data_IF_456451809887
#
_entry.id   IF_456451809887
#
_cell.length_a   1.000
_cell.length_b   1.000
_cell.length_c   1.000
_cell.angle_alpha   90.00
_cell.angle_beta   90.00
_cell.angle_gamma   90.00
#
_symmetry.space_group_name_H-M   'P 1'
#
loop_
_entity.id
_entity.type
_entity.pdbx_description
1 polymer ?
#
# COMPACT_ATOMS: atom_id res chain seq x y z
N UNK A 1 -14.08 15.49 -1.57
CA UNK A 1 -13.49 14.61 -0.54
C UNK A 1 -11.76 14.89 -0.99
N UNK A 2 -11.12 14.84 -0.31
CA UNK A 2 -9.79 14.49 0.08
C UNK A 2 -9.29 13.31 -0.28
N UNK A 3 -7.94 13.50 -0.91
CA UNK A 3 -7.84 11.75 -1.85
C UNK A 3 -6.67 11.64 -0.51
N UNK A 4 -5.97 10.47 0.05
CA UNK A 4 -4.92 10.17 0.87
C UNK A 4 -4.34 9.34 0.57
N UNK A 5 -3.08 8.87 0.11
CA UNK A 5 -2.29 7.87 -0.11
C UNK A 5 -1.12 7.75 1.11
N UNK A 6 -1.53 6.37 1.21
CA UNK A 6 -0.78 6.28 2.55
C UNK A 6 0.16 5.34 2.12
N UNK A 7 1.56 5.23 2.34
CA UNK A 7 2.58 4.21 2.09
C UNK A 7 3.77 3.86 3.20
N UNK A 8 4.68 3.27 2.99
CA UNK A 8 5.72 3.16 3.83
C UNK A 8 5.76 1.93 4.08
N UNK A 9 7.24 1.34 4.25
CA UNK A 9 7.62 0.11 4.48
C UNK A 9 6.95 -1.01 5.18
N UNK A 10 6.68 -2.30 5.37
CA UNK A 10 6.86 -3.29 5.78
C UNK A 10 6.85 -3.45 7.35
N UNK A 11 5.52 -3.55 8.23
CA UNK A 11 5.14 -2.80 9.36
C UNK A 11 5.71 -1.15 10.16
N UNK A 12 5.67 -0.62 8.78
CA UNK A 12 5.69 0.94 9.40
C UNK A 12 4.59 1.46 10.40
N UNK A 13 3.20 0.66 10.68
CA UNK A 13 2.07 1.25 11.23
C UNK A 13 1.36 1.74 10.11
N UNK A 14 1.11 1.82 9.03
CA UNK A 14 0.21 2.30 7.56
C UNK A 14 -1.01 1.95 8.47
N UNK A 15 -1.52 0.84 8.69
CA UNK A 15 -2.63 0.11 9.10
C UNK A 15 -3.37 0.66 10.33
N UNK A 16 -2.15 0.54 10.82
CA UNK A 16 -3.11 2.14 12.56
C UNK A 16 -3.18 3.11 11.97
N UNK A 17 -2.21 3.93 11.08
CA UNK A 17 -2.88 5.22 10.92
C UNK A 17 -4.23 5.15 10.23
N UNK A 18 -4.49 4.07 9.14
CA UNK A 18 -5.45 4.04 8.19
C UNK A 18 -7.10 3.62 9.38
N UNK A 19 -6.64 3.10 10.24
CA UNK A 19 -7.83 2.46 11.13
C UNK A 19 -8.31 4.06 11.97
N UNK A 20 -7.25 4.91 12.32
CA UNK A 20 -7.48 5.87 13.07
C UNK A 20 -8.15 6.58 12.41
N UNK A 21 -7.43 7.09 10.86
CA UNK A 21 -8.50 7.48 10.39
C UNK A 21 -9.79 7.68 9.78
N UNK A 22 -10.23 6.31 9.62
CA UNK A 22 -11.20 5.24 9.33
C UNK A 22 -12.05 6.12 10.95
N UNK A 23 -11.48 5.43 12.00
CA UNK A 23 -12.26 5.93 13.49
C UNK A 23 -12.67 7.22 13.69
N UNK A 24 -11.37 7.64 13.71
CA UNK A 24 -11.72 9.76 13.96
C UNK A 24 -12.53 10.65 13.16
N UNK A 25 -11.84 10.42 12.11
CA UNK A 25 -12.15 11.31 10.30
C UNK A 25 -12.91 10.55 9.79
N UNK A 26 -13.69 9.11 9.88
CA UNK A 26 -15.01 8.82 8.88
C UNK A 26 -14.26 8.67 7.40
N UNK A 27 -13.12 8.62 7.55
CA UNK A 27 -12.35 7.97 6.55
C UNK A 27 -12.73 7.19 5.60
N UNK A 28 -13.25 7.03 4.05
CA UNK A 28 -13.16 5.47 3.29
C UNK A 28 -11.74 5.27 3.62
N UNK A 29 -11.54 3.67 3.85
CA UNK A 29 -10.52 2.82 3.34
C UNK A 29 -10.24 2.19 1.94
N UNK A 30 -9.76 2.45 1.22
CA UNK A 30 -9.18 1.69 0.18
C UNK A 30 -7.89 1.02 0.75
N UNK A 31 -7.77 -0.45 0.77
CA UNK A 31 -6.81 -1.40 1.00
C UNK A 31 -6.29 -2.00 -0.39
N UNK A 32 -4.85 -0.93 -0.85
CA UNK A 32 -4.91 -1.49 -1.74
C UNK A 32 -4.40 -3.31 -2.35
N UNK A 33 -3.85 -3.77 -1.05
CA UNK A 33 -3.17 -4.84 -1.61
C UNK A 33 -4.43 -6.25 -1.31
N UNK A 34 -5.20 -5.95 -0.26
CA UNK A 34 -6.38 -6.52 -0.30
C UNK A 34 -7.04 -6.31 -1.40
N UNK A 35 -7.59 -5.08 -2.33
CA UNK A 35 -8.25 -5.46 -3.54
C UNK A 35 -7.05 -6.25 -4.36
N UNK A 36 -6.18 -6.02 -4.76
CA UNK A 36 -5.79 -6.21 -5.56
C UNK A 36 -5.66 -7.93 -5.29
N UNK A 37 -5.51 -8.91 -4.51
CA UNK A 37 -5.62 -10.07 -3.90
C UNK A 37 -7.42 -10.57 -4.80
N UNK A 38 -8.54 -9.74 -4.56
CA UNK A 38 -9.58 -9.89 -4.79
C UNK A 38 -9.77 -9.95 -6.46
N UNK A 39 -8.81 -8.95 -6.98
CA UNK A 39 -9.25 -8.82 -8.54
C UNK A 39 -8.06 -10.00 -9.07
N UNK A 40 -7.37 -10.42 -8.77
CA UNK A 40 -5.87 -11.51 -9.02
C UNK A 40 -7.02 -12.92 -9.16
N UNK A 41 -8.09 -13.44 -8.10
CA UNK A 41 -8.84 -14.25 -8.18
C UNK A 41 -10.13 -13.96 -9.38
N UNK A 42 -10.26 -13.37 -10.24
CA UNK A 42 -11.31 -13.42 -11.23
C UNK A 42 -10.32 -14.16 -12.39
N UNK A 43 -11.60 -14.69 -13.29
CA UNK A 43 -11.45 -15.72 -14.10
C UNK A 43 -10.27 -15.22 -15.13
N UNK A 44 -10.70 -14.16 -15.25
CA UNK A 44 -9.55 -13.32 -16.89
C UNK A 44 -8.80 -13.05 -16.34
N UNK A 45 -8.57 -12.39 -15.12
CA UNK A 45 -6.96 -12.18 -14.74
C UNK A 45 -6.12 -13.38 -14.03
N UNK A 46 -7.03 -14.83 -13.75
CA UNK A 46 -5.92 -15.87 -13.86
C UNK A 46 -5.44 -16.60 -14.79
N UNK A 47 -6.17 -16.26 -15.64
CA UNK A 47 -6.41 -16.36 -17.24
C UNK A 47 -4.95 -16.40 -17.64
N UNK A 48 -5.08 -14.98 -18.22
CA UNK A 48 -3.97 -13.67 -17.91
C UNK A 48 -2.60 -13.82 -17.20
N UNK A 49 -2.44 -14.07 -16.38
CA UNK A 49 -1.58 -14.68 -14.94
C UNK A 49 -0.77 -15.69 -15.61
N UNK A 50 -1.66 -17.28 -16.01
CA UNK A 50 -1.24 -17.96 -16.76
C UNK A 50 -0.49 -18.15 -17.99
N UNK A 51 -1.12 -17.38 -18.54
CA UNK A 51 -0.59 -17.12 -19.57
C UNK A 51 0.48 -16.40 -19.46
N UNK A 52 1.17 -15.40 -18.94
CA UNK A 52 2.04 -14.80 -18.76
C UNK A 52 2.99 -15.53 -17.85
N UNK A 53 2.61 -16.69 -17.10
CA UNK A 53 3.54 -17.51 -15.76
C UNK A 53 3.09 -18.89 -16.58
N UNK A 54 3.83 -19.42 -17.39
CA UNK A 54 3.53 -20.81 -17.96
C UNK A 54 3.80 -21.75 -17.51
N UNK A 55 4.80 -21.66 -16.75
CA UNK A 55 5.45 -22.29 -15.59
C UNK A 55 4.27 -22.98 -14.17
N UNK A 56 3.86 -21.47 -14.08
CA UNK A 56 2.15 -22.46 -13.11
C UNK A 56 1.15 -23.07 -13.94
N UNK A 57 0.77 -24.03 -13.31
CA UNK A 57 -0.75 -25.17 -13.61
C UNK A 57 -1.82 -24.52 -13.20
N UNK A 58 -1.73 -23.83 -12.14
CA UNK A 58 -2.87 -23.23 -11.30
C UNK A 58 -2.47 -22.04 -10.50
N UNK A 59 -3.25 -21.11 -10.45
CA UNK A 59 -3.17 -19.74 -9.61
C UNK A 59 -3.32 -20.58 -8.13
N UNK A 60 -1.86 -20.80 -7.36
CA UNK A 60 -2.00 -20.74 -6.09
C UNK A 60 -1.44 -19.83 -5.56
N UNK A 61 -1.67 -18.88 -4.61
CA UNK A 61 -1.03 -18.01 -4.00
C UNK A 61 1.05 -18.34 -3.86
N UNK A 62 1.37 -19.06 -3.34
CA UNK A 62 2.03 -19.30 -2.73
C UNK A 62 3.21 -19.80 -4.39
N UNK A 63 2.67 -20.34 -5.45
CA UNK A 63 3.46 -20.41 -6.43
C UNK A 63 3.87 -19.59 -7.55
N UNK A 64 2.43 -18.65 -7.11
CA UNK A 64 2.80 -17.19 -7.62
C UNK A 64 3.72 -16.56 -6.94
N UNK A 65 3.47 -16.52 -5.68
CA UNK A 65 4.61 -15.76 -4.94
C UNK A 65 5.77 -15.96 -5.32
N UNK A 66 6.30 -17.71 -5.03
CA UNK A 66 7.55 -17.56 -5.53
C UNK A 66 7.67 -17.71 -7.11
N UNK A 67 7.17 -17.72 -8.13
CA UNK A 67 7.50 -17.40 -9.61
C UNK A 67 7.30 -15.35 -10.10
N UNK A 68 6.56 -14.85 -9.09
CA UNK A 68 6.60 -13.38 -9.45
C UNK A 68 7.43 -12.72 -8.68
N UNK A 69 8.28 -13.08 -7.31
CA UNK A 69 9.50 -12.50 -6.78
C UNK A 69 10.66 -13.27 -6.80
N UNK A 70 10.62 -14.03 -7.98
CA UNK A 70 11.83 -15.00 -8.44
C UNK A 70 13.28 -13.84 -8.82
N UNK A 71 12.57 -12.82 -9.62
CA UNK A 71 13.36 -11.29 -10.26
C UNK A 71 12.65 -10.70 -10.31
N UNK A 72 13.30 -9.29 -11.09
CA UNK A 72 12.49 -8.15 -11.02
C UNK A 72 11.83 -8.22 -12.21
N UNK A 73 12.18 -8.61 -13.13
CA UNK A 73 11.29 -8.71 -14.18
C UNK A 73 10.15 -9.46 -14.64
N UNK A 74 9.90 -10.90 -13.79
CA UNK A 74 9.09 -11.31 -13.15
C UNK A 74 7.77 -10.71 -12.36
N UNK A 75 8.63 -9.50 -11.30
CA UNK A 75 7.68 -8.94 -10.58
C UNK A 75 7.24 -7.86 -11.90
N UNK A 76 7.60 -7.19 -12.25
CA UNK A 76 7.42 -6.12 -13.23
C UNK A 76 6.05 -6.91 -14.52
N UNK A 77 6.09 -7.98 -14.67
CA UNK A 77 5.37 -8.83 -15.20
C UNK A 77 4.00 -9.03 -15.18
N UNK A 78 4.03 -9.37 -13.45
CA UNK A 78 2.56 -9.40 -12.66
C UNK A 78 2.29 -8.24 -12.40
N UNK A 79 3.20 -7.05 -11.82
CA UNK A 79 2.72 -5.47 -11.63
C UNK A 79 2.12 -4.86 -12.74
N UNK A 80 2.60 -5.43 -13.99
CA UNK A 80 1.66 -4.70 -15.42
C UNK A 80 0.21 -5.31 -15.39
N UNK A 81 -0.03 -6.33 -15.27
CA UNK A 81 -1.26 -6.94 -15.21
C UNK A 81 -2.13 -5.92 -14.27
N UNK A 82 -1.55 -6.26 -12.93
CA UNK A 82 -2.58 -5.75 -11.65
C UNK A 82 -2.57 -4.61 -11.22
N UNK A 83 -1.82 -4.05 -11.79
CA UNK A 83 -1.61 -2.32 -11.07
C UNK A 83 -2.61 -1.50 -12.04
N UNK A 84 -2.98 -1.73 -13.70
CA UNK A 84 -4.07 -1.10 -14.04
C UNK A 84 -5.75 -1.72 -13.79
N UNK A 85 -5.69 -2.68 -13.31
CA UNK A 85 -7.02 -2.69 -12.88
C UNK A 85 -7.35 -2.21 -11.42
N UNK A 86 -6.24 -2.49 -10.56
CA UNK A 86 -6.44 -1.88 -9.35
C UNK A 86 -6.27 0.06 -9.44
N UNK A 87 -5.91 0.27 -9.96
CA UNK A 87 -5.49 1.63 -10.75
C UNK A 87 -7.45 2.27 -10.84
N UNK A 88 -8.00 1.53 -11.75
CA UNK A 88 -9.31 1.54 -12.21
C UNK A 88 -10.77 1.02 -10.88
N UNK A 89 -10.15 0.14 -9.74
CA UNK A 89 -11.17 0.09 -9.21
C UNK A 89 -11.19 1.05 -8.49
N UNK A 90 -9.67 1.89 -7.84
CA UNK A 90 -9.53 2.87 -7.20
C UNK A 90 -10.77 3.88 -7.61
N UNK A 91 -10.10 4.36 -9.09
CA UNK A 91 -11.02 5.34 -9.62
C UNK A 91 -12.50 5.37 -9.11
N UNK A 92 -12.74 4.41 -9.69
CA UNK A 92 -14.34 3.54 -9.58
C UNK A 92 -14.57 4.19 -7.91
N UNK A 93 -13.94 3.68 -7.02
CA UNK A 93 -14.71 3.82 -5.45
C UNK A 93 -14.40 4.65 -4.93
N UNK A 94 -13.36 5.67 -5.60
CA UNK A 94 -13.37 7.31 -5.29
C UNK A 94 -14.69 8.05 -6.06
N UNK A 95 -14.81 7.94 -7.17
CA UNK A 95 -16.47 8.65 -7.73
C UNK A 95 -17.57 7.83 -6.87
N UNK A 96 -17.84 6.80 -6.68
CA UNK A 96 -18.68 6.01 -5.86
C UNK A 96 -19.07 6.41 -4.22
N UNK A 97 -17.91 6.79 -3.64
CA UNK A 97 -17.84 7.57 -2.40
C UNK A 97 -17.28 8.95 -1.97
N UNK A 98 -17.09 9.47 -3.31
CA UNK A 98 -17.53 11.25 -2.89
C UNK A 98 -18.51 11.55 -2.48
N UNK A 99 -18.51 12.84 -1.87
CA UNK A 99 -19.73 13.89 -1.11
C UNK A 99 -19.93 12.29 0.27
N UNK A 100 -19.37 10.95 0.24
CA UNK A 100 -20.04 10.50 1.43
C UNK A 100 -18.93 10.32 2.95
N UNK A 101 -17.37 10.60 2.33
CA UNK A 101 -16.90 10.63 3.22
C UNK A 101 -15.77 12.17 3.10
N UNK A 102 -15.25 12.44 4.32
CA UNK A 102 -14.52 13.96 4.17
C UNK A 102 -13.00 12.91 3.60
N UNK A 103 -12.90 12.33 3.53
CA UNK A 103 -11.44 11.72 3.13
C UNK A 103 -11.70 10.22 2.72
N UNK A 104 -10.36 10.23 1.33
CA UNK A 104 -10.71 8.65 0.93
C UNK A 104 -8.80 8.27 0.39
N UNK A 105 -8.76 7.01 1.87
CA UNK A 105 -7.06 6.79 1.96
C UNK A 105 -7.00 5.48 1.01
N UNK A 106 -5.73 5.70 -0.09
CA UNK A 106 -5.60 4.54 -0.48
C UNK A 106 -4.07 4.05 0.40
N UNK A 107 -4.55 2.98 1.16
CA UNK A 107 -3.92 2.33 1.93
C UNK A 107 -2.58 1.55 0.65
N UNK A 108 -1.53 2.00 0.55
CA UNK A 108 -0.86 0.72 -0.55
C UNK A 108 0.31 0.85 -0.24
N UNK A 109 1.33 0.05 0.06
CA UNK A 109 2.84 -0.15 0.90
C UNK A 109 3.43 -0.09 -0.43
N UNK A 110 2.92 -0.42 -1.62
CA UNK A 110 3.73 -0.22 -3.06
C UNK A 110 3.57 1.18 -4.28
N UNK A 111 2.86 1.98 -3.69
CA UNK A 111 2.04 3.04 -4.40
C UNK A 111 3.24 3.54 -5.45
N UNK A 112 4.32 3.86 -4.71
CA UNK A 112 5.40 4.40 -5.35
C UNK A 112 6.36 3.49 -6.30
N UNK A 113 6.47 2.14 -5.79
CA UNK A 113 7.18 1.14 -6.55
C UNK A 113 6.55 0.92 -7.81
N UNK A 114 5.09 0.78 -7.93
CA UNK A 114 4.23 0.81 -8.93
C UNK A 114 4.32 1.72 -9.74
N UNK A 115 4.66 2.96 -9.74
CA UNK A 115 4.87 3.74 -10.63
C UNK A 115 3.30 4.65 -10.32
N UNK A 116 2.34 4.01 -9.68
CA UNK A 116 0.57 4.91 -9.59
C UNK A 116 0.56 5.88 -8.72
N UNK A 117 1.90 6.45 -8.46
CA UNK A 117 1.92 7.53 -7.23
C UNK A 117 1.90 8.42 -7.97
N UNK A 118 2.73 8.73 -9.66
CA UNK A 118 2.33 9.55 -10.58
C UNK A 118 0.85 9.96 -10.90
N UNK A 119 0.30 9.02 -11.45
CA UNK A 119 -1.14 9.01 -11.52
C UNK A 119 -1.97 9.56 -10.92
N UNK A 120 -2.11 8.70 -9.77
CA UNK A 120 -3.01 9.59 -8.28
C UNK A 120 -2.46 10.92 -8.08
N UNK A 121 -1.00 11.72 -7.71
CA UNK A 121 -1.01 12.86 -7.83
C UNK A 121 -1.25 13.78 -9.08
N UNK A 122 -1.06 13.62 -10.38
CA UNK A 122 -1.50 14.52 -11.23
C UNK A 122 -3.56 14.57 -11.08
N UNK A 123 -3.68 13.23 -10.40
CA UNK A 123 -5.59 13.70 -9.89
C UNK A 123 -5.67 14.30 -8.70
N UNK A 124 -4.74 15.13 -7.85
CA UNK A 124 -4.94 15.60 -6.43
C UNK A 124 -4.66 14.76 -5.07
N UNK A 125 -3.95 13.47 -5.75
CA UNK A 125 -3.43 12.60 -4.17
C UNK A 125 -2.55 13.47 -3.76
N UNK A 126 -3.03 13.74 -2.18
CA UNK A 126 -1.54 13.78 -1.16
C UNK A 126 -0.79 12.86 -0.57
N UNK A 127 0.42 12.55 -0.60
CA UNK A 127 1.05 11.62 -0.13
C UNK A 127 1.99 11.68 1.32
N UNK A 128 1.03 10.78 2.11
CA UNK A 128 1.61 10.76 3.84
C UNK A 128 2.62 9.38 3.49
N UNK A 129 3.81 9.22 3.49
CA UNK A 129 4.63 8.20 3.80
C UNK A 129 5.23 7.94 5.24
N UNK A 130 4.85 6.80 5.65
CA UNK A 130 4.91 6.35 7.18
C UNK A 130 6.45 5.64 7.21
N UNK A 131 7.03 6.47 7.88
CA UNK A 131 9.01 5.47 8.37
C UNK A 131 8.65 5.08 9.48
N UNK A 132 9.84 4.15 9.67
CA UNK A 132 10.30 3.54 11.26
C UNK A 132 11.56 3.03 11.16
N UNK A 133 12.01 2.42 12.01
CA UNK A 133 13.81 2.42 11.90
C UNK A 133 13.51 0.59 11.36
N UNK A 134 14.12 0.47 10.98
CA UNK A 134 14.35 -1.08 10.11
C UNK A 134 13.94 -2.33 11.46
N UNK A 135 15.20 -2.07 12.54
CA UNK A 135 15.24 -3.11 13.37
C UNK A 135 13.55 -2.89 14.11
N UNK A 136 12.88 -1.82 14.58
CA UNK A 136 11.53 -1.87 15.01
C UNK A 136 10.23 -2.51 14.16
N UNK A 137 10.22 -1.92 12.53
CA UNK A 137 9.71 -2.69 11.83
C UNK A 137 9.63 -3.74 11.90
N UNK A 138 11.14 -4.67 11.91
CA UNK A 138 11.61 -5.97 11.94
C UNK A 138 10.53 -7.07 12.98
N UNK A 139 11.14 -5.95 14.38
CA UNK A 139 10.12 -6.88 15.57
C UNK A 139 8.96 -6.79 15.04
N UNK A 140 7.93 -5.63 15.08
CA UNK A 140 6.70 -5.33 14.84
C UNK A 140 5.82 -6.80 13.95
N UNK A 141 6.94 -7.24 12.64
CA UNK A 141 6.73 -7.94 12.03
C UNK A 141 6.51 -9.11 12.42
N UNK A 142 7.61 -9.53 13.50
CA UNK A 142 7.78 -10.82 13.94
C UNK A 142 6.57 -11.10 15.41
N UNK A 143 6.51 -9.94 16.01
CA UNK A 143 5.45 -10.06 16.83
C UNK A 143 3.67 -10.38 16.66
N UNK A 144 3.56 -10.18 14.76
CA UNK A 144 2.33 -10.39 14.50
C UNK A 144 2.45 -11.91 13.70
N UNK A 145 3.25 -12.86 13.74
CA UNK A 145 3.26 -14.00 13.86
C UNK A 145 2.95 -14.50 12.58
N UNK A 146 2.72 -13.76 11.52
CA UNK A 146 2.12 -14.37 10.48
C UNK A 146 3.06 -14.45 9.30
N UNK A 147 4.11 -14.41 9.64
CA UNK A 147 5.19 -14.52 8.50
C UNK A 147 6.76 -15.13 9.47
N UNK A 148 7.60 -16.11 8.53
CA UNK A 148 8.83 -16.69 9.00
C UNK A 148 10.10 -15.29 9.29
N UNK A 149 10.74 -15.30 10.06
CA UNK A 149 12.09 -14.23 9.37
C UNK A 149 12.16 -13.85 8.20
N UNK A 150 12.88 -15.36 7.29
CA UNK A 150 13.02 -15.24 6.39
C UNK A 150 12.40 -14.15 5.36
N UNK A 151 11.00 -14.09 5.33
CA UNK A 151 10.04 -13.81 4.41
C UNK A 151 9.40 -12.26 4.88
N UNK A 152 10.32 -11.74 5.98
CA UNK A 152 10.37 -10.58 6.62
C UNK A 152 11.79 -9.71 5.63
N UNK A 153 12.27 -10.29 6.06
CA UNK A 153 13.55 -9.89 5.45
C UNK A 153 13.42 -9.65 3.82
N UNK A 154 13.14 -10.69 3.28
CA UNK A 154 12.77 -10.60 2.07
C UNK A 154 11.98 -9.86 0.88
N UNK A 155 11.21 -9.80 1.79
CA UNK A 155 9.39 -8.39 1.72
C UNK A 155 10.12 -7.00 2.12
N UNK A 156 11.16 -7.02 2.90
CA UNK A 156 11.57 -5.36 3.19
C UNK A 156 12.51 -5.17 2.43
N UNK A 157 13.65 -5.81 1.68
CA UNK A 157 14.61 -5.63 0.51
C UNK A 157 13.61 -5.83 -0.84
N UNK A 158 12.57 -6.34 -0.91
CA UNK A 158 12.11 -6.28 -2.22
C UNK A 158 10.93 -4.28 -1.87
N UNK A 159 11.24 -4.08 -0.86
CA UNK A 159 10.49 -2.30 -0.63
C UNK A 159 11.88 -1.03 -1.18
N UNK A 160 11.14 -0.16 -2.31
CA UNK A 160 12.27 0.68 -1.96
C UNK A 160 12.76 1.33 -0.27
N UNK A 161 13.81 1.74 -0.08
CA UNK A 161 14.46 2.28 1.33
C UNK A 161 13.71 3.42 1.22
N UNK A 162 13.37 3.62 3.07
CA UNK A 162 12.91 5.02 3.55
C UNK A 162 13.07 5.91 2.75
N UNK A 163 14.79 6.40 2.96
CA UNK A 163 14.94 7.72 2.01
C UNK A 163 14.87 7.85 0.39
N UNK A 164 14.40 6.79 -0.01
CA UNK A 164 13.86 6.75 -1.88
C UNK A 164 12.59 7.21 -1.47
N UNK A 165 11.36 6.40 -0.85
CA UNK A 165 9.82 6.76 -0.42
C UNK A 165 9.85 8.53 0.10
N UNK A 166 10.42 8.72 1.17
CA UNK A 166 10.35 10.42 1.31
C UNK A 166 10.30 11.22 0.44
N UNK A 167 11.17 10.94 -0.74
CA UNK A 167 11.69 12.30 -1.64
C UNK A 167 9.85 12.18 -2.69
N UNK A 168 9.05 11.50 -2.66
CA UNK A 168 8.02 11.15 -3.10
C UNK A 168 6.93 11.92 -1.98
N UNK A 169 7.09 11.94 -0.68
CA UNK A 169 6.12 12.30 0.17
C UNK A 169 5.69 14.11 0.06
N UNK A 170 4.26 14.36 0.37
CA UNK A 170 4.27 15.64 0.45
C UNK A 170 4.05 15.85 2.25
N UNK A 171 3.98 14.51 2.85
CA UNK A 171 3.80 14.32 3.96
C UNK A 171 4.63 13.44 4.56
N UNK A 172 5.38 13.81 5.95
CA UNK A 172 6.29 12.27 6.53
C UNK A 172 5.62 12.16 7.51
N UNK A 173 5.60 10.92 8.14
CA UNK A 173 5.73 10.27 9.49
C UNK A 173 6.36 9.39 10.10
N UNK A 174 6.79 9.89 10.91
CA UNK A 174 7.53 8.24 11.57
C UNK A 174 7.35 7.98 12.86
N UNK A 175 7.43 6.56 13.26
CA UNK A 175 6.36 5.99 13.50
C UNK A 175 7.98 5.01 14.63
N UNK A 176 8.59 5.94 15.09
CA UNK A 176 9.58 5.02 16.31
C UNK A 176 9.21 4.98 18.01
N UNK A 177 7.99 5.31 17.89
CA UNK A 177 7.66 5.66 19.54
C UNK A 177 6.15 5.17 20.24
N UNK A 178 5.50 5.89 21.17
CA UNK A 178 4.13 4.88 21.18
C UNK A 178 3.36 5.43 19.91
N UNK A 179 2.10 4.43 19.90
CA UNK A 179 0.76 4.97 19.25
C UNK A 179 0.06 6.23 19.10
N UNK A 180 -0.23 6.56 20.62
CA UNK A 180 -0.27 7.58 20.71
C UNK A 180 0.35 8.95 20.47
N UNK A 181 1.64 8.61 19.94
CA UNK A 181 2.61 9.96 19.99
C UNK A 181 2.30 9.97 17.97
N UNK A 182 1.99 9.08 17.59
CA UNK A 182 1.82 8.65 16.13
C UNK A 182 0.35 9.33 15.77
N UNK A 183 -0.71 9.20 16.80
CA UNK A 183 -1.83 9.46 16.10
C UNK A 183 -1.92 11.27 16.26
N UNK A 184 -0.74 11.90 17.39
CA UNK A 184 -1.02 13.01 17.77
C UNK A 184 -0.59 13.81 16.20
N UNK A 185 0.83 13.09 15.86
CA UNK A 185 1.43 13.40 14.58
C UNK A 185 0.21 13.62 13.25
N UNK A 186 -0.68 12.49 13.18
CA UNK A 186 -1.53 12.38 11.81
C UNK A 186 -2.52 13.44 12.45
N UNK A 187 -2.64 13.73 13.41
CA UNK A 187 -3.43 15.00 13.80
C UNK A 187 -3.03 16.48 13.27
N UNK A 188 -2.04 16.22 13.34
CA UNK A 188 -1.52 17.58 12.58
C UNK A 188 -0.85 18.19 11.63
N UNK A 189 -1.23 16.94 10.91
CA UNK A 189 -0.93 16.61 9.14
C UNK A 189 -2.46 16.84 8.96
N UNK A 190 -3.16 16.30 9.47
CA UNK A 190 -4.88 16.20 8.61
C UNK A 190 -5.69 18.07 9.05
N UNK A 191 -5.03 18.41 10.06
CA UNK A 191 -5.40 19.78 10.37
C UNK A 191 -4.48 20.89 9.36
N UNK A 192 -3.29 20.65 8.97
CA UNK A 192 -2.75 21.26 7.52
C UNK A 192 -3.37 21.17 6.27
N UNK A 193 -3.97 19.89 6.32
CA UNK A 193 -4.38 19.38 4.64
C UNK A 193 -5.94 19.90 4.69
N UNK A 194 -7.01 20.24 5.54
CA UNK A 194 -8.22 20.72 6.18
C UNK A 194 -8.17 21.94 5.62
N UNK A 195 -6.85 23.40 6.12
CA UNK A 195 -6.69 24.39 6.05
C UNK A 195 -6.37 24.95 4.75
N UNK A 196 -5.85 23.96 4.12
CA UNK A 196 -5.24 24.49 2.84
C UNK A 196 -6.59 24.60 1.74
#
# INVERSE_FOLDING_TARGET
MIVLGVTGGLASGKSSISKYLQNKYKAYIFDADVEAKKILHTKEVEKQILEAFPQLKSLETDLLSQAAFENKQSQLKLNSIIHPLVEREIEQRIVNEDGKHPFFIIDAAMIIESGSVNYFRYKGMILLVVIADKAIRKERALMRGNLLEDSILGRMNLQLPDSTKVKHADFIVENNSTESELFQKIDVIITKITNE
#
